data_IF_061130877362
#
_entry.id   IF_061130877362
#
_cell.length_a   1.000
_cell.length_b   1.000
_cell.length_c   1.000
_cell.angle_alpha   90.00
_cell.angle_beta   90.00
_cell.angle_gamma   90.00
#
_symmetry.space_group_name_H-M   'P 1'
#
loop_
_entity.id
_entity.type
_entity.pdbx_description
1 polymer ?
#
# COMPACT_ATOMS: atom_id res chain seq x y z
N UNK A 1 28.37 0.27 47.19
CA UNK A 1 26.71 0.26 46.55
C UNK A 1 26.83 0.22 44.76
N UNK A 2 27.46 -0.66 44.29
CA UNK A 2 27.44 -0.87 42.94
C UNK A 2 27.91 -2.05 42.19
N UNK A 3 27.96 -3.08 42.69
CA UNK A 3 28.23 -4.55 41.77
C UNK A 3 26.99 -5.15 41.84
N UNK A 4 25.93 -4.99 42.77
CA UNK A 4 24.95 -5.85 43.25
C UNK A 4 23.45 -5.69 42.37
N UNK A 5 23.72 -4.17 42.51
CA UNK A 5 22.75 -3.47 41.54
C UNK A 5 22.87 -3.74 40.10
N UNK A 6 24.16 -3.84 39.74
CA UNK A 6 24.75 -4.14 38.02
C UNK A 6 24.17 -5.57 37.54
N UNK A 7 24.58 -6.61 38.46
CA UNK A 7 24.09 -8.20 38.27
C UNK A 7 22.45 -8.20 38.22
N UNK A 8 21.53 -7.93 39.45
CA UNK A 8 20.12 -7.60 39.61
C UNK A 8 19.99 -6.87 38.02
N UNK A 9 20.74 -5.86 37.29
CA UNK A 9 19.81 -5.41 36.05
C UNK A 9 19.64 -6.30 35.04
N UNK A 10 21.12 -6.83 34.92
CA UNK A 10 21.52 -7.82 33.87
C UNK A 10 20.39 -9.11 33.68
N UNK A 11 20.54 -9.36 35.23
CA UNK A 11 19.25 -10.47 35.62
C UNK A 11 17.68 -10.20 35.00
N UNK A 12 17.69 -9.21 35.08
CA UNK A 12 16.30 -8.92 34.86
C UNK A 12 16.35 -8.67 33.49
N UNK A 13 17.61 -7.74 32.45
CA UNK A 13 17.32 -7.62 31.26
C UNK A 13 17.22 -9.46 30.81
N UNK A 14 18.07 -10.33 31.55
CA UNK A 14 17.79 -11.40 30.74
C UNK A 14 16.44 -12.22 30.55
N UNK A 15 15.97 -12.22 31.93
CA UNK A 15 14.11 -12.24 31.65
C UNK A 15 13.26 -11.82 31.08
N UNK A 16 13.64 -10.58 30.64
CA UNK A 16 12.34 -9.52 30.13
C UNK A 16 12.91 -10.02 28.34
N UNK A 17 14.34 -10.13 27.95
CA UNK A 17 14.46 -10.79 27.15
C UNK A 17 14.02 -12.62 26.37
N UNK A 18 14.15 -13.31 27.47
CA UNK A 18 13.59 -14.72 27.77
C UNK A 18 11.75 -14.59 27.49
N UNK A 19 11.18 -13.78 28.31
CA UNK A 19 9.94 -13.62 28.08
C UNK A 19 9.35 -12.87 26.82
N UNK A 20 10.47 -12.53 25.96
CA UNK A 20 10.05 -11.57 24.99
C UNK A 20 10.49 -12.43 23.51
N UNK A 21 11.04 -13.79 24.05
CA UNK A 21 11.65 -14.25 22.83
C UNK A 21 10.78 -14.89 22.12
N UNK A 22 9.44 -15.04 22.11
CA UNK A 22 8.35 -15.17 20.65
C UNK A 22 8.12 -14.05 20.19
N UNK A 23 8.05 -13.13 21.05
CA UNK A 23 7.81 -11.61 20.25
C UNK A 23 8.58 -11.49 18.94
N UNK A 24 9.76 -11.95 18.68
CA UNK A 24 10.55 -11.59 17.44
C UNK A 24 9.84 -12.63 16.73
N UNK A 25 9.25 -13.84 17.00
CA UNK A 25 8.94 -14.80 16.11
C UNK A 25 7.41 -14.45 15.74
N UNK A 26 6.05 -13.81 16.56
CA UNK A 26 5.14 -13.23 16.55
C UNK A 26 5.01 -11.88 15.32
N UNK A 27 6.20 -11.30 15.69
CA UNK A 27 6.39 -10.16 14.41
C UNK A 27 7.08 -10.58 13.20
N UNK A 28 7.97 -11.57 12.93
CA UNK A 28 8.33 -12.18 11.89
C UNK A 28 6.71 -12.83 11.50
N UNK A 29 6.08 -13.57 11.90
CA UNK A 29 4.87 -14.09 11.41
C UNK A 29 4.01 -12.89 10.94
N UNK A 30 3.63 -11.75 11.49
CA UNK A 30 3.20 -10.88 10.77
C UNK A 30 3.56 -9.97 9.89
N UNK A 31 4.96 -10.12 9.96
CA UNK A 31 5.73 -9.49 9.24
C UNK A 31 5.03 -10.13 7.86
N UNK A 32 5.32 -10.92 7.16
CA UNK A 32 5.73 -12.02 6.42
C UNK A 32 4.14 -12.02 5.93
N UNK A 33 3.06 -12.41 7.01
CA UNK A 33 1.85 -12.02 6.58
C UNK A 33 1.37 -10.97 5.85
N UNK A 34 1.64 -9.63 6.24
CA UNK A 34 1.39 -8.58 5.49
C UNK A 34 2.29 -8.46 4.31
N UNK A 35 3.49 -8.89 4.30
CA UNK A 35 4.24 -8.87 2.89
C UNK A 35 3.43 -9.36 1.80
N UNK A 36 2.68 -11.26 2.49
CA UNK A 36 2.18 -11.09 1.26
C UNK A 36 1.09 -10.66 0.94
N UNK A 37 -0.02 -10.18 2.04
CA UNK A 37 -1.39 -9.29 1.56
C UNK A 37 -1.10 -8.29 1.19
N UNK A 38 0.35 -7.48 1.09
CA UNK A 38 0.50 -6.22 0.26
C UNK A 38 0.87 -6.53 -1.06
N UNK A 39 1.65 -7.98 -1.29
CA UNK A 39 1.92 -8.76 -2.66
C UNK A 39 1.09 -8.95 -3.09
N UNK A 40 -0.02 -9.59 -3.26
CA UNK A 40 -1.29 -9.63 -3.36
C UNK A 40 -1.95 -8.68 -3.63
N UNK A 41 -1.87 -7.61 -3.14
CA UNK A 41 -2.61 -6.16 -3.24
C UNK A 41 -1.73 -5.93 -4.72
N UNK A 42 -0.73 -5.38 -4.41
CA UNK A 42 0.08 -5.24 -5.68
C UNK A 42 0.41 -5.94 -7.11
N UNK A 43 -0.22 -7.37 -7.22
CA UNK A 43 -0.28 -8.32 -8.05
C UNK A 43 -1.67 -7.92 -8.51
N UNK A 44 -2.66 -7.44 -7.69
CA UNK A 44 -4.13 -7.08 -7.65
C UNK A 44 -3.61 -5.54 -9.02
N UNK A 45 -2.63 -4.94 -8.59
CA UNK A 45 -2.31 -3.67 -9.49
C UNK A 45 -2.03 -4.00 -10.72
N UNK A 46 -2.76 -4.41 -11.63
CA UNK A 46 -2.94 -3.67 -12.71
C UNK A 46 -1.56 -5.22 -13.96
N UNK A 47 -2.23 -6.41 -13.63
CA UNK A 47 -1.36 -7.14 -14.93
C UNK A 47 -2.15 -7.13 -15.83
N UNK A 48 -3.43 -7.08 -15.41
CA UNK A 48 -4.66 -7.15 -16.20
C UNK A 48 -4.90 -5.23 -17.33
N UNK A 49 -4.28 -5.23 -18.42
CA UNK A 49 -4.28 -4.07 -19.07
C UNK A 49 -5.67 -3.71 -19.62
N UNK A 50 -6.82 -4.30 -19.40
CA UNK A 50 -8.30 -4.52 -20.08
C UNK A 50 -8.68 -3.90 -18.45
N UNK A 51 -8.19 -4.17 -17.32
CA UNK A 51 -8.75 -3.56 -15.93
C UNK A 51 -8.38 -2.04 -15.83
N UNK A 52 -7.19 -2.05 -16.18
CA UNK A 52 -6.51 -0.45 -16.28
C UNK A 52 -7.32 0.23 -17.46
N UNK A 53 -7.48 -0.24 -18.53
CA UNK A 53 -8.20 0.86 -19.65
C UNK A 53 -10.03 0.83 -19.27
N UNK A 54 -10.60 0.04 -18.59
CA UNK A 54 -11.65 0.17 -18.14
C UNK A 54 -11.71 1.38 -16.81
N UNK A 55 -10.93 1.11 -16.19
CA UNK A 55 -10.59 2.12 -15.05
C UNK A 55 -10.24 3.31 -15.45
N UNK A 56 -9.19 3.77 -16.00
CA UNK A 56 -8.82 4.80 -16.56
C UNK A 56 -10.13 5.76 -17.43
N UNK A 57 -10.86 4.64 -18.46
CA UNK A 57 -12.04 5.38 -19.05
C UNK A 57 -13.28 5.91 -18.06
N UNK A 58 -13.61 4.85 -17.27
CA UNK A 58 -14.44 5.42 -16.00
C UNK A 58 -14.14 7.05 -15.49
N UNK A 59 -12.54 6.68 -14.90
CA UNK A 59 -12.29 8.28 -14.32
C UNK A 59 -12.21 9.25 -15.10
N UNK A 60 -11.50 8.85 -16.59
CA UNK A 60 -11.85 10.52 -17.23
C UNK A 60 -13.30 10.40 -17.81
N UNK A 61 -14.10 9.60 -17.78
CA UNK A 61 -15.46 10.18 -17.99
C UNK A 61 -15.95 10.86 -16.59
N UNK A 62 -16.02 10.63 -15.45
CA UNK A 62 -16.33 11.24 -14.27
C UNK A 62 -15.67 11.94 -14.13
N UNK A 63 -14.43 12.78 -14.10
CA UNK A 63 -13.78 13.62 -13.94
C UNK A 63 -13.11 14.87 -15.01
N UNK A 64 -13.57 14.47 -15.96
CA UNK A 64 -13.37 15.18 -17.62
C UNK A 64 -14.62 15.15 -18.10
N UNK A 65 -14.76 14.02 -18.82
CA UNK A 65 -15.90 14.38 -19.70
C UNK A 65 -17.17 14.78 -19.60
N UNK A 66 -18.15 14.35 -18.26
CA UNK A 66 -19.14 14.97 -17.51
C UNK A 66 -18.94 16.10 -17.27
N UNK A 67 -17.69 16.80 -16.48
CA UNK A 67 -17.77 18.22 -16.27
C UNK A 67 -17.49 19.23 -17.17
N UNK A 68 -17.46 18.89 -18.09
CA UNK A 68 -17.30 19.60 -19.54
C UNK A 68 -17.93 19.38 -20.77
N UNK A 69 -19.11 19.43 -20.42
CA UNK A 69 -20.32 19.12 -21.69
C UNK A 69 -20.35 19.48 -22.43
N UNK A 70 -19.84 21.04 -22.74
CA UNK A 70 -20.15 22.01 -24.18
C UNK A 70 -18.54 21.56 -25.13
N UNK A 71 -17.19 21.71 -24.35
CA UNK A 71 -16.17 21.38 -24.72
C UNK A 71 -16.49 19.71 -25.28
N UNK A 72 -17.04 18.75 -25.03
CA UNK A 72 -17.25 16.97 -25.76
C UNK A 72 -18.03 17.53 -26.53
N UNK A 73 -19.32 18.12 -26.17
CA UNK A 73 -20.29 17.87 -27.38
C UNK A 73 -19.78 19.12 -28.42
N UNK A 74 -19.10 19.54 -28.19
CA UNK A 74 -18.28 20.56 -29.91
C UNK A 74 -17.25 19.67 -30.04
N UNK A 75 -16.44 18.72 -29.57
CA UNK A 75 -15.76 17.60 -29.95
C UNK A 75 -15.98 16.48 -30.26
N UNK A 76 -17.48 16.20 -30.47
CA UNK A 76 -18.34 15.24 -30.56
C UNK A 76 -19.03 15.48 -32.74
N UNK A 77 -18.97 17.30 -32.74
CA UNK A 77 -19.38 17.56 -34.14
C UNK A 77 -18.02 17.34 -35.07
N UNK A 78 -17.09 17.31 -34.88
CA UNK A 78 -15.94 17.52 -35.55
C UNK A 78 -14.46 18.54 -34.94
N UNK A 79 -13.64 18.24 -35.37
CA UNK A 79 -13.00 19.18 -35.32
C UNK A 79 -11.78 19.33 -36.76
N UNK A 80 -11.38 20.41 -36.62
CA UNK A 80 -10.69 20.72 -38.00
C UNK A 80 -9.26 21.40 -37.41
N UNK A 81 -8.20 20.32 -37.36
CA UNK A 81 -6.85 20.75 -36.70
C UNK A 81 -5.86 21.31 -37.95
N UNK A 82 -5.63 22.61 -37.40
CA UNK A 82 -4.35 22.98 -38.44
C UNK A 82 -3.36 23.08 -38.94
N UNK A 83 -3.24 21.16 -38.86
CA UNK A 83 -1.54 20.64 -39.24
C UNK A 83 -1.58 21.44 -40.64
#
# INVERSE_FOLDING_TARGET
MSTETYEDALKKLGELLSKKSDLGKVAASKIKKLTVELEELDSNKSSDAVERIKSGFIHFKTHKYLKKPSLYNALAKGQSPKV
#
